data_IF_915069971772
#
_entry.id   IF_915069971772
#
_cell.length_a   1.000
_cell.length_b   1.000
_cell.length_c   1.000
_cell.angle_alpha   90.00
_cell.angle_beta   90.00
_cell.angle_gamma   90.00
#
_symmetry.space_group_name_H-M   'P 1'
#
loop_
_entity.id
_entity.type
_entity.pdbx_description
1 polymer ?
#
# COMPACT_ATOMS: atom_id res chain seq x y z
N UNK A 1 -0.68 -24.15 5.85
CA UNK A 1 -1.08 -24.22 4.71
C UNK A 1 -1.95 -23.13 4.46
N UNK A 2 -1.19 -22.82 2.79
CA UNK A 2 -1.95 -21.44 2.08
C UNK A 2 -2.83 -21.98 1.56
N UNK A 3 -3.61 -21.57 1.77
CA UNK A 3 -5.71 -21.90 1.49
C UNK A 3 -5.21 -21.25 -0.23
N UNK A 4 -5.42 -21.86 -1.17
CA UNK A 4 -5.39 -21.71 -2.84
C UNK A 4 -6.35 -20.41 -3.18
N UNK A 5 -7.54 -20.45 -2.28
CA UNK A 5 -8.59 -19.81 -2.53
C UNK A 5 -8.53 -18.15 -1.53
N UNK A 6 -7.42 -18.48 -1.01
CA UNK A 6 -6.93 -16.80 -0.32
C UNK A 6 -6.63 -16.08 -1.29
N UNK A 7 -5.94 -16.86 -2.42
CA UNK A 7 -5.75 -16.00 -3.88
C UNK A 7 -6.54 -15.57 -4.67
N UNK A 8 -7.92 -16.07 -4.27
CA UNK A 8 -8.31 -16.19 -5.58
C UNK A 8 -9.10 -14.46 -5.98
N UNK A 9 -9.15 -13.32 -4.81
CA UNK A 9 -9.41 -12.17 -4.92
C UNK A 9 -8.58 -11.32 -5.94
N UNK A 10 -6.78 -12.38 -5.39
CA UNK A 10 -5.91 -11.50 -6.13
C UNK A 10 -5.78 -11.56 -7.60
N UNK A 11 -6.00 -12.91 -7.67
CA UNK A 11 -6.11 -12.86 -9.15
C UNK A 11 -7.55 -12.68 -10.05
N UNK A 12 -8.16 -12.64 -9.37
CA UNK A 12 -9.17 -11.33 -10.31
C UNK A 12 -8.80 -10.48 -9.93
N UNK A 13 -8.05 -9.76 -9.30
CA UNK A 13 -7.79 -8.22 -9.36
C UNK A 13 -6.82 -8.12 -10.27
N UNK A 14 -6.05 -9.04 -10.28
CA UNK A 14 -5.05 -9.24 -11.06
C UNK A 14 -5.62 -9.91 -12.87
N UNK A 15 -6.66 -10.10 -12.90
CA UNK A 15 -7.79 -10.45 -14.02
C UNK A 15 -7.45 -9.46 -15.21
N UNK A 16 -6.53 -9.18 -15.97
CA UNK A 16 -5.98 -9.18 -17.28
C UNK A 16 -5.65 -6.95 -17.14
N UNK A 17 -4.42 -6.73 -17.71
CA UNK A 17 -4.52 -4.93 -17.99
C UNK A 17 -2.89 -5.06 -17.49
N UNK A 18 -2.58 -3.64 -17.68
CA UNK A 18 -1.21 -3.37 -17.23
C UNK A 18 -1.22 -1.48 -17.51
N UNK A 19 -0.32 -1.44 -16.18
CA UNK A 19 -0.65 -0.32 -15.82
C UNK A 19 1.13 0.82 -15.95
N UNK A 20 1.31 1.33 -17.18
CA UNK A 20 2.38 2.11 -17.54
C UNK A 20 3.34 0.83 -18.33
N UNK A 21 2.70 -0.01 -18.88
CA UNK A 21 2.87 -1.43 -19.42
C UNK A 21 3.59 -2.16 -18.74
N UNK A 22 3.34 -2.06 -17.78
CA UNK A 22 3.74 -3.21 -16.25
C UNK A 22 2.69 -4.03 -15.98
N UNK A 23 2.23 -5.68 -16.16
CA UNK A 23 1.33 -6.35 -15.90
C UNK A 23 0.70 -5.97 -14.50
N UNK A 24 -0.76 -5.88 -14.33
CA UNK A 24 -1.37 -5.46 -13.04
C UNK A 24 -1.26 -6.85 -12.03
N UNK A 25 -1.00 -7.83 -13.01
CA UNK A 25 -0.80 -9.02 -11.72
C UNK A 25 0.62 -9.34 -11.39
N UNK A 26 1.86 -8.54 -11.92
CA UNK A 26 3.24 -8.39 -11.40
C UNK A 26 2.94 -7.62 -10.32
N UNK A 27 2.68 -6.00 -10.58
CA UNK A 27 2.16 -5.39 -9.68
C UNK A 27 1.72 -5.57 -8.17
N UNK A 28 0.91 -6.59 -8.66
CA UNK A 28 -0.36 -7.22 -6.83
C UNK A 28 0.84 -7.69 -6.82
N UNK A 29 1.13 -9.20 -7.19
CA UNK A 29 1.95 -10.04 -7.02
C UNK A 29 3.38 -9.66 -5.88
N UNK A 30 3.72 -8.31 -6.53
CA UNK A 30 5.16 -7.75 -6.11
C UNK A 30 4.56 -7.19 -4.31
N UNK A 31 3.02 -6.64 -4.47
CA UNK A 31 2.79 -6.24 -3.30
C UNK A 31 2.45 -6.88 -2.11
N UNK A 32 1.78 -7.87 -2.77
CA UNK A 32 1.19 -9.20 -1.92
C UNK A 32 2.90 -9.77 -1.07
N UNK A 33 4.12 -10.10 -2.14
CA UNK A 33 4.82 -10.54 -1.56
C UNK A 33 6.02 -9.62 -0.67
N UNK A 34 5.19 -8.14 -0.62
CA UNK A 34 6.24 -6.98 0.20
C UNK A 34 5.53 -7.76 1.86
N UNK A 35 3.93 -7.87 1.53
CA UNK A 35 2.99 -8.13 2.86
C UNK A 35 3.49 -9.24 3.18
N UNK A 36 4.03 -10.05 3.02
CA UNK A 36 4.47 -11.58 3.61
C UNK A 36 5.63 -12.32 3.54
N UNK A 37 6.66 -11.13 3.61
CA UNK A 37 7.79 -11.21 3.65
C UNK A 37 8.18 -9.82 4.71
N UNK A 38 7.08 -9.36 4.84
CA UNK A 38 7.53 -7.76 6.10
C UNK A 38 6.63 -7.94 7.25
N UNK A 39 7.47 -8.64 8.78
CA UNK A 39 6.34 -8.94 9.58
C UNK A 39 6.46 -7.81 10.45
N UNK A 40 7.33 -6.39 10.03
CA UNK A 40 7.04 -5.01 10.70
C UNK A 40 5.76 -4.37 9.68
N UNK A 41 5.68 -4.61 9.12
CA UNK A 41 4.62 -4.51 7.79
C UNK A 41 3.29 -4.43 8.33
N UNK A 42 3.19 -6.29 8.76
CA UNK A 42 1.79 -7.18 9.09
C UNK A 42 1.26 -6.35 10.23
N UNK A 43 2.63 -6.21 11.14
CA UNK A 43 2.15 -5.59 12.88
C UNK A 43 1.34 -4.18 12.64
N UNK A 44 2.33 -3.21 11.78
CA UNK A 44 1.44 -2.06 11.53
C UNK A 44 0.40 -2.14 10.86
N UNK A 45 0.09 -2.58 10.44
CA UNK A 45 -1.22 -2.94 9.44
C UNK A 45 -2.23 -3.63 10.38
N UNK A 46 -2.03 -4.58 11.41
CA UNK A 46 -3.01 -5.02 12.28
C UNK A 46 -4.26 -3.82 13.19
N UNK A 47 -5.15 -4.10 12.73
CA UNK A 47 -5.98 -3.07 12.83
C UNK A 47 -6.13 -1.68 12.84
N UNK A 48 -5.46 -1.55 11.71
CA UNK A 48 -4.98 -0.34 11.09
C UNK A 48 -5.09 -0.27 9.93
N UNK A 49 -5.05 0.88 8.96
CA UNK A 49 -5.09 0.95 7.46
C UNK A 49 -3.58 1.67 6.97
N UNK A 50 -3.46 1.18 6.06
CA UNK A 50 -2.17 1.53 5.12
C UNK A 50 -2.39 2.81 4.16
N UNK A 51 -1.24 3.60 4.18
CA UNK A 51 -1.28 5.28 3.55
C UNK A 51 -0.72 5.21 2.31
N UNK A 52 -1.21 5.96 1.07
CA UNK A 52 -0.27 5.82 0.05
C UNK A 52 0.01 6.87 -0.44
N UNK A 53 0.93 7.65 -0.03
CA UNK A 53 1.79 9.09 -0.42
C UNK A 53 2.78 8.83 -1.38
N UNK A 54 2.22 8.44 -2.72
CA UNK A 54 2.56 7.79 -4.17
C UNK A 54 2.84 9.16 -5.14
N UNK A 55 3.39 9.12 -5.84
CA UNK A 55 3.04 10.04 -7.23
C UNK A 55 1.69 9.27 -7.94
N UNK A 56 1.49 9.99 -9.07
CA UNK A 56 0.52 8.17 -10.03
C UNK A 56 1.32 7.66 -10.21
N UNK A 57 1.53 6.62 -10.38
CA UNK A 57 2.61 5.46 -10.99
C UNK A 57 2.19 4.11 -10.28
N UNK A 58 3.23 2.75 -11.22
CA UNK A 58 2.29 1.96 -10.99
C UNK A 58 2.93 1.45 -9.64
N UNK A 59 3.72 1.75 -9.13
CA UNK A 59 3.86 1.75 -7.51
C UNK A 59 2.44 1.77 -6.67
N UNK A 60 1.58 2.50 -7.47
CA UNK A 60 0.43 2.75 -6.42
C UNK A 60 -0.91 1.59 -6.20
N UNK A 61 -0.29 0.35 -7.21
CA UNK A 61 -1.14 -0.66 -7.53
C UNK A 61 -0.48 -1.74 -6.61
N UNK A 62 0.83 -1.49 -6.46
CA UNK A 62 1.59 -2.43 -5.67
C UNK A 62 1.50 -1.94 -4.29
N UNK A 63 1.75 -0.78 -4.03
CA UNK A 63 0.94 -0.36 -2.58
C UNK A 63 -0.50 -0.73 -2.07
N UNK A 64 -1.57 -0.44 -2.70
CA UNK A 64 -2.44 -1.14 -2.69
C UNK A 64 -2.82 -2.55 -2.16
N UNK A 65 -2.00 -3.66 -2.89
CA UNK A 65 -1.67 -5.20 -2.82
C UNK A 65 -1.46 -5.21 -1.28
N UNK A 66 -0.51 -4.40 -1.03
CA UNK A 66 0.53 -4.85 0.19
C UNK A 66 -0.62 -4.09 1.02
N UNK A 67 -1.52 -3.82 1.51
CA UNK A 67 -2.76 -3.11 2.25
C UNK A 67 -3.80 -4.39 2.41
N UNK A 68 -3.27 -5.93 1.47
CA UNK A 68 -3.94 -6.53 1.44
C UNK A 68 -5.22 -6.58 2.67
N UNK A 69 -6.36 -6.48 2.88
CA UNK A 69 -7.58 -7.12 3.95
C UNK A 69 -7.23 -5.57 5.06
N UNK A 70 -6.49 -4.74 4.42
CA UNK A 70 -6.55 -3.22 4.95
C UNK A 70 -7.05 -2.44 4.45
N UNK A 71 -7.30 -1.66 5.40
CA UNK A 71 -8.16 -0.29 4.49
C UNK A 71 -7.05 0.08 3.66
N UNK A 72 -6.83 0.96 2.74
CA UNK A 72 -6.19 2.33 2.54
C UNK A 72 -6.43 3.26 1.76
N UNK A 73 -5.74 4.13 2.36
CA UNK A 73 -6.38 5.91 2.24
C UNK A 73 -5.39 6.31 1.19
N UNK A 74 -5.53 6.92 0.17
CA UNK A 74 -4.74 7.69 -1.29
C UNK A 74 -4.68 9.41 0.12
N UNK A 75 -3.19 9.38 -0.18
CA UNK A 75 -3.31 10.92 0.57
C UNK A 75 -2.60 11.75 -0.25
N UNK A 76 -3.39 13.17 -0.42
CA UNK A 76 -2.45 14.22 -1.21
C UNK A 76 -1.39 14.27 -1.29
N UNK A 77 -0.44 14.10 -2.57
CA UNK A 77 0.93 14.07 -2.63
C UNK A 77 1.54 15.34 -2.08
N UNK A 78 0.74 16.21 -1.47
CA UNK A 78 1.51 17.72 -1.05
C UNK A 78 0.89 17.86 0.58
N UNK A 79 1.38 18.44 1.48
CA UNK A 79 1.51 18.62 2.68
C UNK A 79 2.29 19.28 3.68
N UNK A 80 2.23 19.84 4.51
CA UNK A 80 3.04 19.95 5.69
C UNK A 80 3.52 18.92 6.62
N UNK A 81 4.44 18.73 7.22
CA UNK A 81 4.35 17.53 8.33
C UNK A 81 2.94 17.33 9.51
N UNK A 82 3.05 18.64 9.50
CA UNK A 82 1.84 18.68 10.96
C UNK A 82 0.32 18.24 10.03
N UNK A 83 -0.21 18.75 9.45
CA UNK A 83 -1.22 18.20 8.38
C UNK A 83 -1.40 16.52 7.96
N UNK A 84 0.17 16.06 7.13
CA UNK A 84 0.22 14.62 6.98
C UNK A 84 -0.06 13.82 8.75
N UNK A 85 0.64 14.71 9.78
CA UNK A 85 0.64 13.78 11.10
C UNK A 85 -1.46 13.30 11.06
N UNK A 86 -1.67 14.65 11.83
CA UNK A 86 -3.06 14.61 11.76
C UNK A 86 -3.99 13.73 11.00
N UNK A 87 -3.75 14.01 9.26
CA UNK A 87 -4.84 12.92 8.57
C UNK A 87 -4.38 11.33 8.81
N UNK A 88 -2.61 11.20 9.38
CA UNK A 88 -2.57 9.90 10.03
C UNK A 88 -3.70 9.37 10.69
N UNK A 89 -3.10 10.37 11.61
CA UNK A 89 -3.92 9.86 13.22
C UNK A 89 -5.56 9.67 12.85
N UNK A 90 -5.68 10.76 12.49
CA UNK A 90 -7.69 10.51 11.85
C UNK A 90 -7.90 9.77 11.28
N UNK A 91 -7.16 8.63 10.27
CA UNK A 91 -7.32 7.52 9.43
C UNK A 91 -7.04 6.55 10.25
N UNK A 92 -6.33 6.25 11.48
CA UNK A 92 -5.71 5.32 11.96
C UNK A 92 -4.54 4.66 11.50
N UNK A 93 -3.82 5.38 10.23
CA UNK A 93 -2.78 4.52 9.76
C UNK A 93 -1.46 4.00 10.67
N UNK A 94 -1.47 2.92 10.15
CA UNK A 94 -0.38 2.19 10.90
C UNK A 94 0.77 2.21 9.44
N UNK A 95 0.85 2.06 8.49
CA UNK A 95 1.94 2.18 7.45
C UNK A 95 2.09 3.20 6.74
N UNK A 96 2.68 3.77 5.42
CA UNK A 96 2.95 4.81 4.90
C UNK A 96 3.60 4.02 3.78
N UNK A 97 3.09 3.80 2.41
CA UNK A 97 3.69 3.70 1.22
C UNK A 97 4.30 4.68 0.43
N UNK A 98 5.51 4.83 0.14
CA UNK A 98 5.94 6.62 -0.32
C UNK A 98 7.31 6.30 -1.03
N UNK A 99 8.02 7.41 -1.57
CA UNK A 99 9.00 7.20 -2.40
C UNK A 99 9.65 8.16 -1.29
N UNK A 100 11.91 7.70 -1.93
CA UNK A 100 12.75 8.32 -1.11
C UNK A 100 12.80 9.73 -1.06
N UNK A 101 11.96 10.71 -2.01
CA UNK A 101 11.93 11.78 -2.51
C UNK A 101 10.93 12.63 -1.47
N UNK A 102 10.16 11.94 -0.66
CA UNK A 102 9.03 12.32 0.30
C UNK A 102 9.18 11.88 1.42
N UNK A 103 10.06 11.10 1.47
CA UNK A 103 9.87 10.47 2.80
C UNK A 103 10.28 11.46 4.27
N UNK A 104 11.04 13.10 3.83
CA UNK A 104 11.53 13.61 4.48
C UNK A 104 10.23 14.44 5.27
N UNK A 105 9.18 14.17 4.34
CA UNK A 105 7.72 14.95 5.04
C UNK A 105 7.17 13.93 5.93
N UNK A 106 7.35 13.16 5.83
CA UNK A 106 6.76 11.58 7.23
C UNK A 106 7.10 12.53 7.95
N UNK A 107 6.35 12.12 9.52
CA UNK A 107 6.53 12.35 10.94
C UNK A 107 7.73 11.34 11.41
N UNK A 108 8.27 11.69 12.62
CA UNK A 108 9.07 10.74 12.67
C UNK A 108 8.62 9.62 13.69
#
# INVERSE_FOLDING_TARGET
MSNPLSLLPIALAAGGGAVDALPAARLVAAGFTLLQRSAPLVRALAGKRGALLLPPSPAVLTALAACDGHGAVLLPAQGDREHLTALFDAAGVGAVFTTRARSAHLPA
#
